data_IF_809202415249
#
_entry.id   IF_809202415249
#
_cell.length_a   1.000
_cell.length_b   1.000
_cell.length_c   1.000
_cell.angle_alpha   90.00
_cell.angle_beta   90.00
_cell.angle_gamma   90.00
#
_symmetry.space_group_name_H-M   'P 1'
#
loop_
_entity.id
_entity.type
_entity.pdbx_description
1 polymer ?
#
# COMPACT_ATOMS: atom_id res chain seq x y z
N UNK A 1 4.32 43.69 -10.47
CA UNK A 1 5.35 42.97 -10.54
C UNK A 1 5.00 40.93 -10.82
N UNK A 2 5.61 40.65 -11.93
CA UNK A 2 5.82 39.48 -12.27
C UNK A 2 6.27 38.32 -11.38
N UNK A 3 5.28 37.40 -10.86
CA UNK A 3 5.69 36.28 -9.97
C UNK A 3 6.83 35.48 -10.61
N UNK A 4 8.36 35.61 -10.20
CA UNK A 4 9.07 34.64 -10.18
C UNK A 4 8.53 33.14 -10.37
N UNK A 5 8.59 32.91 -11.63
CA UNK A 5 8.02 31.10 -11.38
C UNK A 5 9.47 30.66 -10.57
N UNK A 6 8.85 29.86 -9.39
CA UNK A 6 10.18 28.72 -8.71
C UNK A 6 10.52 27.73 -9.45
N UNK A 7 11.32 27.60 -9.91
CA UNK A 7 12.08 26.18 -10.81
C UNK A 7 12.22 25.12 -9.30
N UNK A 8 11.32 24.26 -9.75
CA UNK A 8 11.42 22.65 -8.36
C UNK A 8 13.40 22.93 -8.42
N UNK A 9 13.52 22.69 -7.52
CA UNK A 9 14.87 22.54 -6.51
C UNK A 9 14.83 21.26 -7.28
N UNK A 10 15.71 20.74 -7.60
CA UNK A 10 16.39 19.46 -8.54
C UNK A 10 16.93 18.49 -7.28
N UNK A 11 17.23 18.91 -6.18
CA UNK A 11 17.41 17.90 -4.92
C UNK A 11 16.31 17.71 -3.69
N UNK A 12 15.34 17.50 -3.97
CA UNK A 12 14.95 16.49 -2.92
C UNK A 12 16.07 15.14 -3.24
N UNK A 13 17.18 14.97 -2.40
CA UNK A 13 18.36 14.10 -3.02
C UNK A 13 18.23 13.06 -3.86
N UNK A 14 18.98 12.86 -4.43
CA UNK A 14 18.82 11.66 -6.04
C UNK A 14 18.07 10.54 -5.45
N UNK A 15 17.16 10.64 -4.29
CA UNK A 15 16.79 9.20 -3.69
C UNK A 15 15.18 9.35 -3.57
N UNK A 16 14.53 10.34 -4.45
CA UNK A 16 12.91 10.10 -3.92
C UNK A 16 12.67 9.26 -5.24
N UNK A 17 13.37 8.91 -6.45
CA UNK A 17 13.51 8.23 -7.36
C UNK A 17 13.54 6.87 -7.26
N UNK A 18 14.33 6.51 -5.72
CA UNK A 18 14.21 5.56 -5.03
C UNK A 18 13.71 5.20 -3.99
N UNK A 19 13.38 5.85 -3.72
CA UNK A 19 12.17 5.68 -2.34
C UNK A 19 10.85 4.76 -2.64
N UNK A 20 10.45 3.74 -2.06
CA UNK A 20 9.19 3.16 -1.99
C UNK A 20 8.59 2.72 -0.82
N UNK A 21 7.00 3.42 -1.04
CA UNK A 21 6.42 3.35 -0.03
C UNK A 21 5.43 1.77 0.30
N UNK A 22 5.80 1.69 1.48
CA UNK A 22 5.21 0.02 2.01
C UNK A 22 3.87 0.57 2.80
N UNK A 23 2.89 0.12 1.96
CA UNK A 23 1.56 0.41 2.73
C UNK A 23 0.75 -0.78 2.80
N UNK A 24 0.43 -0.64 4.64
CA UNK A 24 -0.24 -2.45 4.78
C UNK A 24 -1.47 -2.11 4.55
N UNK A 25 -2.58 -3.12 4.37
CA UNK A 25 -3.84 -3.04 4.00
C UNK A 25 -4.88 -2.30 4.88
N UNK A 26 -4.58 -2.58 6.10
CA UNK A 26 -4.87 -2.18 7.00
C UNK A 26 -5.17 -0.25 6.79
N UNK A 27 -4.12 0.08 6.06
CA UNK A 27 -3.80 1.18 6.16
C UNK A 27 -4.06 2.11 4.56
N UNK A 28 -3.89 1.14 3.78
CA UNK A 28 -3.93 1.38 2.09
C UNK A 28 -6.00 1.90 2.49
N UNK A 29 -6.93 1.78 3.56
CA UNK A 29 -8.16 1.89 3.22
C UNK A 29 -8.29 3.71 3.70
N UNK A 30 -7.50 4.23 3.76
CA UNK A 30 -7.09 5.55 4.54
C UNK A 30 -7.52 6.99 3.09
N UNK A 31 -7.47 5.95 2.27
CA UNK A 31 -7.32 7.03 1.05
C UNK A 31 -9.39 7.41 0.70
N UNK A 32 -9.77 6.58 1.80
CA UNK A 32 -11.26 6.91 2.32
C UNK A 32 -11.55 7.89 3.25
N UNK A 33 -10.44 8.19 3.62
CA UNK A 33 -10.56 9.55 5.08
C UNK A 33 -10.88 10.49 4.28
N UNK A 34 -11.09 11.49 4.98
CA UNK A 34 -10.83 13.17 4.97
C UNK A 34 -9.35 13.63 4.42
N UNK A 35 -8.76 13.28 4.74
CA UNK A 35 -7.11 13.28 4.42
C UNK A 35 -6.85 13.77 3.30
N UNK A 36 -6.29 15.48 3.05
CA UNK A 36 -6.14 16.13 1.90
C UNK A 36 -5.12 15.62 1.56
N UNK A 37 -4.70 15.94 -0.16
CA UNK A 37 -3.67 15.56 -0.55
C UNK A 37 -2.33 15.49 -0.21
N UNK A 38 -2.30 16.93 0.20
CA UNK A 38 -0.79 17.51 1.10
C UNK A 38 -0.77 16.56 1.98
N UNK A 39 -1.55 15.83 3.17
CA UNK A 39 -1.41 14.96 4.09
C UNK A 39 -1.38 13.78 3.37
N UNK A 40 -1.51 13.15 2.54
CA UNK A 40 -1.48 11.87 1.85
C UNK A 40 0.05 12.10 1.74
N UNK A 41 1.10 12.47 0.97
CA UNK A 41 1.87 13.49 0.46
C UNK A 41 3.48 12.81 1.71
N UNK A 42 2.68 13.95 3.04
CA UNK A 42 3.44 13.64 4.07
C UNK A 42 3.16 12.34 4.67
N UNK A 43 2.41 11.51 4.58
CA UNK A 43 2.12 10.38 4.92
C UNK A 43 2.96 9.12 4.60
N UNK A 44 2.69 9.43 2.93
CA UNK A 44 3.59 8.44 2.02
C UNK A 44 5.26 8.78 2.23
N UNK A 45 5.22 9.84 2.25
CA UNK A 45 6.75 10.05 2.63
C UNK A 45 6.99 9.47 3.78
N UNK A 46 6.50 9.50 4.97
CA UNK A 46 6.99 9.48 6.60
C UNK A 46 7.14 7.91 6.14
N UNK A 47 6.40 7.04 5.45
CA UNK A 47 6.17 5.63 5.47
C UNK A 47 7.20 4.99 4.57
N UNK A 48 7.89 6.04 3.12
CA UNK A 48 8.82 5.14 2.39
C UNK A 48 10.21 5.20 3.17
N UNK A 49 10.51 6.10 4.32
CA UNK A 49 11.39 6.33 4.98
C UNK A 49 11.26 5.59 6.52
N UNK A 50 10.75 5.20 6.34
CA UNK A 50 10.18 3.83 8.15
C UNK A 50 11.23 2.13 7.34
N UNK A 51 12.10 1.87 8.12
CA UNK A 51 12.42 0.96 7.76
C UNK A 51 11.44 -0.35 8.47
N UNK A 52 10.92 -1.06 7.51
CA UNK A 52 9.44 -2.05 8.42
C UNK A 52 9.53 -3.04 9.58
N UNK A 53 10.90 -3.41 9.38
CA UNK A 53 11.71 -4.39 10.37
C UNK A 53 12.83 -3.82 11.63
N UNK A 54 12.67 -2.36 11.30
CA UNK A 54 13.18 -1.62 13.00
C UNK A 54 12.35 -0.74 13.31
N UNK A 55 11.22 -1.44 14.13
CA UNK A 55 10.16 -0.68 14.78
C UNK A 55 10.49 0.37 16.30
N UNK A 56 11.89 0.29 16.61
CA UNK A 56 12.31 1.46 17.57
C UNK A 56 12.68 2.66 16.37
N UNK A 57 12.82 2.39 15.64
CA UNK A 57 13.13 3.53 14.26
C UNK A 57 11.74 4.28 13.70
N UNK A 58 10.94 4.40 14.57
CA UNK A 58 9.41 5.35 14.37
C UNK A 58 9.64 6.76 13.98
N UNK A 59 10.63 7.36 14.15
CA UNK A 59 10.24 8.59 13.86
C UNK A 59 11.40 8.84 12.77
N UNK A 60 10.98 10.04 11.72
CA UNK A 60 11.00 10.30 10.68
C UNK A 60 10.99 12.05 10.95
N UNK A 61 12.42 12.66 10.48
CA UNK A 61 12.33 13.68 10.53
C UNK A 61 12.17 14.51 8.90
N UNK A 62 11.78 15.71 8.56
CA UNK A 62 11.66 16.30 7.12
C UNK A 62 12.33 17.53 7.73
N UNK A 63 13.89 17.48 7.02
CA UNK A 63 14.42 18.64 6.88
C UNK A 63 13.77 20.11 6.52
N UNK A 64 14.84 20.97 6.87
CA UNK A 64 14.32 22.32 6.73
C UNK A 64 14.09 22.51 5.40
N UNK A 65 12.38 22.95 4.96
CA UNK A 65 12.06 23.09 3.69
C UNK A 65 11.99 22.29 2.97
N UNK A 66 12.12 21.18 3.69
CA UNK A 66 11.53 19.53 2.91
C UNK A 66 9.79 19.73 2.35
N UNK A 67 8.78 20.06 3.02
CA UNK A 67 7.91 19.56 2.95
C UNK A 67 7.12 21.37 1.96
N UNK A 68 8.11 22.30 2.30
CA UNK A 68 7.51 23.15 1.23
C UNK A 68 7.78 22.62 -0.34
N UNK A 69 8.89 21.99 -0.65
CA UNK A 69 9.28 21.60 -1.78
C UNK A 69 8.25 20.21 -1.92
N UNK A 70 7.74 19.53 -0.73
CA UNK A 70 6.80 18.16 -1.06
C UNK A 70 5.63 18.33 -1.38
N UNK A 71 5.35 19.68 -1.05
CA UNK A 71 4.05 20.32 -1.08
C UNK A 71 3.84 21.30 -2.80
N UNK A 72 4.88 21.46 -3.43
CA UNK A 72 4.80 22.27 -4.24
C UNK A 72 4.40 23.78 -4.21
N UNK A 73 5.00 24.69 -2.59
CA UNK A 73 5.06 25.75 -1.94
C UNK A 73 6.18 26.43 -1.66
N UNK A 74 6.08 27.79 -2.18
CA UNK A 74 7.49 28.58 -1.23
C UNK A 74 7.18 28.28 0.37
N UNK A 75 6.52 28.51 0.95
CA UNK A 75 6.54 28.84 2.39
C UNK A 75 5.07 28.04 2.83
N UNK A 76 5.13 27.36 3.55
CA UNK A 76 3.96 26.68 4.36
C UNK A 76 3.55 28.04 5.46
N UNK A 77 2.17 28.58 6.00
CA UNK A 77 1.68 29.32 7.13
C UNK A 77 1.65 28.46 8.22
N UNK A 78 2.25 28.65 9.30
CA UNK A 78 1.84 28.04 10.58
C UNK A 78 0.95 27.85 10.99
N UNK A 79 -0.77 28.05 10.43
CA UNK A 79 -1.89 28.00 10.86
C UNK A 79 -2.23 26.68 10.19
N UNK A 80 -1.09 26.87 8.88
CA UNK A 80 -1.82 26.21 7.28
C UNK A 80 -1.16 24.60 8.22
N UNK A 81 0.15 24.75 8.64
CA UNK A 81 1.49 23.65 9.01
C UNK A 81 0.18 22.81 10.36
N UNK A 82 -0.14 23.71 11.24
CA UNK A 82 -0.83 23.18 12.37
C UNK A 82 -1.86 22.39 12.08
N UNK A 83 -2.86 23.12 11.29
CA UNK A 83 -4.17 22.06 11.18
C UNK A 83 -3.86 20.52 10.31
N UNK A 84 -2.48 20.84 9.56
CA UNK A 84 -2.27 19.79 8.95
C UNK A 84 -1.60 18.44 10.14
N UNK A 85 -0.96 18.86 10.46
CA UNK A 85 -0.22 18.13 11.69
C UNK A 85 -1.62 17.76 12.50
N UNK A 86 -2.47 18.39 13.09
CA UNK A 86 -3.55 18.47 13.67
C UNK A 86 -4.39 17.41 12.88
N UNK A 87 -4.46 17.21 11.65
CA UNK A 87 -5.48 16.74 11.14
C UNK A 87 -4.98 15.04 11.14
N UNK A 88 -3.48 14.89 10.59
CA UNK A 88 -2.38 13.69 10.88
C UNK A 88 -2.38 13.24 12.14
N UNK A 89 -2.58 14.15 13.31
CA UNK A 89 -2.57 13.02 14.18
C UNK A 89 -4.05 12.78 15.11
N UNK A 90 -5.36 13.02 14.60
CA UNK A 90 -6.72 12.36 14.72
C UNK A 90 -6.77 11.22 14.24
N UNK A 91 -7.50 10.93 15.38
CA UNK A 91 -7.89 9.56 14.79
C UNK A 91 -8.94 9.02 13.61
N UNK A 92 -8.12 8.38 13.16
CA UNK A 92 -8.63 7.73 12.00
C UNK A 92 -9.21 6.62 11.89
N UNK A 93 -10.38 5.85 11.42
CA UNK A 93 -11.05 4.54 11.16
C UNK A 93 -10.18 3.89 10.27
N UNK A 94 -9.75 2.52 10.76
CA UNK A 94 -9.14 1.43 9.66
C UNK A 94 -9.62 0.08 9.76
N UNK A 95 -9.54 -0.05 8.35
CA UNK A 95 -10.16 -2.02 7.87
C UNK A 95 -8.83 -2.76 8.46
N UNK A 96 -8.79 -3.07 9.43
CA UNK A 96 -8.11 -4.03 9.91
C UNK A 96 -8.85 -5.77 10.17
N UNK A 97 -9.75 -5.73 9.75
CA UNK A 97 -10.42 -6.91 10.01
C UNK A 97 -10.61 -7.76 11.55
N UNK A 98 -10.27 -7.30 12.09
CA UNK A 98 -10.36 -7.90 13.65
C UNK A 98 -11.65 -7.63 14.30
N UNK A 99 -12.66 -7.03 13.81
CA UNK A 99 -14.02 -6.91 14.40
C UNK A 99 -14.66 -7.61 12.94
N UNK A 100 -15.81 -8.47 13.29
CA UNK A 100 -16.80 -8.95 12.62
C UNK A 100 -17.97 -8.07 12.23
N UNK A 101 -18.13 -7.29 13.47
CA UNK A 101 -19.30 -6.19 13.93
C UNK A 101 -18.76 -4.90 14.47
N UNK A 102 -17.88 -3.81 14.26
CA UNK A 102 -17.42 -2.46 14.51
C UNK A 102 -16.49 -2.00 13.13
N UNK A 103 -15.54 -1.09 14.43
CA UNK A 103 -14.93 -0.62 13.46
C UNK A 103 -13.30 -0.38 14.60
N UNK A 104 -12.55 -0.11 14.47
CA UNK A 104 -10.92 0.40 14.59
C UNK A 104 -10.58 1.78 14.30
N UNK A 105 -10.58 2.49 15.60
CA UNK A 105 -9.68 4.11 15.14
C UNK A 105 -8.56 4.16 15.85
N UNK A 106 -7.40 4.60 15.09
CA UNK A 106 -6.25 4.80 15.76
C UNK A 106 -5.73 6.18 15.62
N UNK A 107 -4.52 6.97 16.65
CA UNK A 107 -4.18 8.07 15.71
C UNK A 107 -2.27 7.18 15.37
N UNK A 108 -2.32 7.96 14.23
CA UNK A 108 -1.05 7.73 13.28
C UNK A 108 0.28 8.30 14.12
N UNK A 109 -0.10 9.41 14.57
CA UNK A 109 0.85 9.90 15.13
C UNK A 109 0.93 10.20 16.57
N UNK A 110 1.71 9.94 17.54
CA UNK A 110 1.59 10.84 18.98
C UNK A 110 2.39 11.95 19.27
N UNK A 111 3.35 12.14 17.98
CA UNK A 111 3.93 13.73 18.56
C UNK A 111 4.34 14.30 16.73
N UNK A 112 4.06 15.20 16.93
CA UNK A 112 4.76 16.00 15.96
C UNK A 112 5.44 17.22 16.93
N UNK A 113 6.93 17.67 16.40
CA UNK A 113 7.15 19.11 16.78
C UNK A 113 7.23 19.52 15.52
N UNK A 114 7.30 20.48 15.28
CA UNK A 114 7.43 21.72 14.10
C UNK A 114 8.56 22.89 14.48
N UNK A 115 9.55 23.14 13.69
CA UNK A 115 10.12 24.11 14.26
C UNK A 115 10.75 24.92 12.65
N UNK A 116 10.42 26.58 13.12
CA UNK A 116 10.65 27.37 11.68
C UNK A 116 12.07 28.13 12.26
N UNK A 117 12.55 27.75 10.80
CA UNK A 117 14.00 28.78 10.47
C UNK A 117 14.00 30.42 10.40
N UNK A 118 14.47 31.28 10.76
CA UNK A 118 15.04 32.53 10.24
C UNK A 118 14.92 32.87 8.69
N UNK A 119 14.71 31.84 7.97
CA UNK A 119 13.69 31.81 6.31
C UNK A 119 12.74 31.41 6.24
N UNK A 120 12.31 31.17 6.91
CA UNK A 120 10.63 30.64 7.57
C UNK A 120 10.19 29.56 6.64
N UNK A 121 11.44 28.36 6.68
CA UNK A 121 11.55 27.10 5.86
C UNK A 121 11.17 26.12 7.32
N UNK A 122 10.63 25.34 7.26
CA UNK A 122 9.76 24.73 8.93
C UNK A 122 10.49 22.91 8.68
N UNK A 123 11.29 22.24 9.53
CA UNK A 123 11.90 21.21 10.07
C UNK A 123 10.39 20.40 10.82
N UNK A 124 10.37 19.63 10.28
CA UNK A 124 8.56 18.92 11.22
C UNK A 124 9.27 17.11 11.28
N UNK A 125 9.43 17.02 12.59
CA UNK A 125 9.63 15.58 13.75
C UNK A 125 8.04 15.20 13.52
N UNK A 126 7.67 13.69 13.31
CA UNK A 126 6.95 12.77 13.23
C UNK A 126 7.41 11.42 14.03
N UNK A 127 6.37 11.64 15.35
CA UNK A 127 6.97 10.18 15.54
C UNK A 127 5.12 9.35 15.56
N UNK A 128 5.12 7.56 14.96
CA UNK A 128 3.97 6.53 15.35
C UNK A 128 3.82 6.61 16.53
N UNK A 129 2.50 6.46 16.89
CA UNK A 129 2.00 6.08 17.86
C UNK A 129 2.11 4.36 18.09
N UNK A 130 2.40 3.91 19.12
CA UNK A 130 1.91 2.81 19.37
C UNK A 130 1.07 1.55 18.84
N UNK A 131 0.07 1.96 18.82
CA UNK A 131 -1.20 1.84 18.42
C UNK A 131 -1.60 1.52 16.47
N UNK A 132 -0.42 2.33 16.20
CA UNK A 132 0.15 2.31 14.68
C UNK A 132 0.69 1.83 14.55
N UNK A 133 1.73 0.91 15.31
CA UNK A 133 2.96 0.28 14.95
C UNK A 133 2.63 -1.28 14.09
N UNK A 134 1.89 -1.69 14.80
CA UNK A 134 1.30 -2.80 14.06
C UNK A 134 0.73 -2.78 12.75
N UNK A 135 0.59 -1.83 12.32
CA UNK A 135 0.32 -1.66 10.81
C UNK A 135 1.42 -0.92 10.04
N UNK A 136 2.29 -0.49 10.73
CA UNK A 136 3.42 0.36 9.76
C UNK A 136 4.54 -0.67 10.11
N UNK A 137 4.64 -1.05 11.14
CA UNK A 137 6.05 -2.43 11.30
C UNK A 137 5.51 -4.00 11.26
N UNK A 138 6.38 -4.84 10.28
CA UNK A 138 6.32 -6.36 10.14
C UNK A 138 4.77 -6.32 9.36
N UNK A 139 4.60 -5.39 8.52
CA UNK A 139 3.17 -5.81 7.74
C UNK A 139 2.95 -6.88 6.83
N UNK A 140 3.84 -7.67 6.78
CA UNK A 140 4.31 -8.85 5.82
C UNK A 140 2.93 -9.66 6.09
N UNK A 141 2.39 -10.09 7.46
CA UNK A 141 1.08 -11.07 7.60
C UNK A 141 -0.05 -9.70 7.91
N UNK A 142 0.22 -8.67 7.38
CA UNK A 142 -1.44 -7.90 6.83
C UNK A 142 -1.54 -7.36 5.32
N UNK A 143 -0.66 -8.03 4.66
CA UNK A 143 -0.44 -7.93 3.37
C UNK A 143 -0.63 -6.41 2.85
N UNK A 144 0.25 -6.20 2.12
CA UNK A 144 0.85 -4.47 1.64
C UNK A 144 0.68 -4.32 0.32
N UNK A 145 0.66 -2.92 -0.29
CA UNK A 145 1.07 -2.77 -1.52
C UNK A 145 2.59 -2.21 -1.29
N UNK A 146 2.88 -1.68 -2.35
CA UNK A 146 4.22 -1.22 -2.68
C UNK A 146 4.07 -0.39 -4.14
N UNK A 147 4.67 1.07 -3.96
CA UNK A 147 5.11 1.58 -5.35
C UNK A 147 5.96 2.70 -5.15
N UNK A 148 6.23 3.36 -5.57
CA UNK A 148 7.21 4.25 -5.85
C UNK A 148 6.69 5.62 -4.89
N UNK A 149 7.29 6.44 -4.14
CA UNK A 149 7.01 7.79 -3.85
C UNK A 149 6.83 8.58 -4.97
N UNK A 150 7.68 8.92 -5.65
CA UNK A 150 7.76 9.58 -6.81
C UNK A 150 6.51 9.93 -7.98
N UNK A 151 5.59 8.71 -7.70
CA UNK A 151 4.37 8.24 -8.30
C UNK A 151 3.43 9.34 -7.30
N UNK A 152 3.27 9.38 -6.11
CA UNK A 152 2.62 10.25 -5.17
C UNK A 152 3.04 12.01 -5.19
N UNK A 153 4.08 12.25 -5.02
CA UNK A 153 4.64 13.25 -4.83
C UNK A 153 4.77 14.07 -6.43
N UNK A 154 4.89 13.76 -7.18
CA UNK A 154 4.17 14.09 -8.79
C UNK A 154 2.86 14.41 -8.52
N UNK A 155 1.48 14.18 -8.26
CA UNK A 155 0.43 13.94 -8.26
C UNK A 155 -0.28 15.08 -7.96
N UNK A 156 -0.82 16.09 -8.43
CA UNK A 156 -1.38 17.35 -8.32
C UNK A 156 -2.79 17.22 -8.01
N UNK A 157 -3.87 16.52 -7.60
CA UNK A 157 -5.13 15.97 -7.40
C UNK A 157 -5.56 14.67 -6.53
N UNK A 158 -6.19 15.35 -5.58
CA UNK A 158 -6.34 14.29 -4.77
C UNK A 158 -7.74 13.24 -5.25
N UNK A 159 -8.51 13.17 -6.42
CA UNK A 159 -8.99 12.44 -6.90
C UNK A 159 -7.94 11.11 -8.00
N UNK A 160 -6.92 11.53 -8.40
CA UNK A 160 -5.74 11.08 -9.24
C UNK A 160 -4.94 10.33 -7.94
N UNK A 161 -5.01 10.33 -6.32
CA UNK A 161 -4.88 10.02 -5.55
C UNK A 161 -5.33 8.68 -5.39
N UNK A 162 -6.67 8.82 -5.08
CA UNK A 162 -7.63 8.04 -4.38
C UNK A 162 -7.91 6.87 -5.91
N UNK A 163 -7.40 7.44 -7.48
CA UNK A 163 -7.77 6.36 -8.25
C UNK A 163 -6.92 5.61 -8.32
N UNK A 164 -5.02 5.98 -7.92
CA UNK A 164 -4.24 5.19 -8.04
C UNK A 164 -4.02 4.57 -6.67
N UNK A 165 -5.08 4.55 -5.73
CA UNK A 165 -4.42 3.65 -4.62
C UNK A 165 -5.78 2.45 -5.08
N UNK A 166 -7.07 3.07 -5.60
CA UNK A 166 -8.10 2.35 -5.70
C UNK A 166 -7.86 0.90 -7.21
N UNK A 167 -6.33 1.72 -8.28
CA UNK A 167 -6.43 0.61 -9.18
C UNK A 167 -5.28 -0.19 -8.29
N UNK A 168 -4.16 0.24 -7.69
CA UNK A 168 -3.36 0.03 -7.14
C UNK A 168 -4.05 -1.74 -6.68
N UNK A 169 -4.88 -1.12 -5.57
CA UNK A 169 -5.69 -2.20 -4.74
C UNK A 169 -6.35 -3.15 -5.72
N UNK A 170 -6.72 -2.86 -6.82
CA UNK A 170 -7.61 -4.29 -7.85
C UNK A 170 -6.79 -4.35 -8.52
N UNK A 171 -5.59 -3.86 -8.73
CA UNK A 171 -4.39 -4.55 -10.16
C UNK A 171 -4.62 -5.89 -10.94
N UNK A 172 -4.40 -6.90 -9.35
CA UNK A 172 -4.80 -8.40 -9.33
C UNK A 172 -5.74 -8.63 -10.37
N UNK A 173 -6.78 -7.70 -10.80
CA UNK A 173 -7.89 -8.39 -11.19
C UNK A 173 -8.16 -8.32 -12.57
N UNK A 174 -6.73 -7.47 -13.43
CA UNK A 174 -6.32 -6.88 -14.63
C UNK A 174 -7.65 -6.53 -15.10
N UNK A 175 -8.89 -6.70 -15.33
CA UNK A 175 -10.22 -6.29 -15.53
C UNK A 175 -11.34 -6.32 -14.85
N UNK A 176 -12.08 -4.99 -14.06
CA UNK A 176 -13.41 -5.27 -13.54
C UNK A 176 -14.40 -4.43 -13.59
N UNK A 177 -15.21 -4.39 -13.39
CA UNK A 177 -16.53 -3.25 -13.57
C UNK A 177 -16.79 -3.15 -11.79
N UNK A 178 -17.16 -1.62 -12.17
CA UNK A 178 -17.87 -0.54 -10.97
C UNK A 178 -18.70 -0.14 -11.03
N UNK A 179 -20.10 -0.04 -10.60
CA UNK A 179 -21.41 0.76 -10.29
C UNK A 179 -20.83 2.20 -10.64
N UNK A 180 -21.17 3.12 -11.57
CA UNK A 180 -20.60 4.79 -11.54
C UNK A 180 -21.10 5.38 -10.69
N UNK A 181 -22.45 4.93 -9.55
CA UNK A 181 -22.07 5.74 -8.27
C UNK A 181 -21.20 5.22 -7.19
N UNK A 182 -20.81 3.88 -7.08
CA UNK A 182 -19.99 3.44 -6.36
C UNK A 182 -18.71 4.34 -6.52
N UNK A 183 -18.33 4.28 -7.79
CA UNK A 183 -17.27 4.96 -7.96
C UNK A 183 -16.92 6.29 -7.96
N UNK A 184 -18.17 6.99 -8.06
CA UNK A 184 -18.45 8.35 -7.78
C UNK A 184 -18.40 8.33 -6.19
N UNK A 185 -18.83 7.81 -5.28
CA UNK A 185 -18.05 7.63 -3.73
C UNK A 185 -16.66 7.40 -3.41
N UNK A 186 -16.48 6.38 -4.17
CA UNK A 186 -15.09 5.96 -4.12
C UNK A 186 -14.22 7.41 -4.27
N UNK A 187 -14.68 8.05 -5.32
CA UNK A 187 -13.77 9.39 -5.56
C UNK A 187 -14.03 10.71 -5.05
N UNK A 188 -14.93 10.27 -3.93
CA UNK A 188 -15.36 11.79 -2.94
C UNK A 188 -16.47 12.32 -4.46
N UNK A 189 -16.84 12.08 -5.39
CA UNK A 189 -17.67 12.99 -6.48
C UNK A 189 -19.04 13.29 -6.17
N UNK A 190 -20.35 12.10 -5.46
CA UNK A 190 -21.22 11.94 -5.43
C UNK A 190 -21.66 13.14 -4.74
N UNK A 191 -21.47 14.31 -3.81
CA UNK A 191 -22.11 15.40 -3.62
C UNK A 191 -21.99 16.50 -4.57
N UNK A 192 -21.25 16.49 -5.78
CA UNK A 192 -21.17 17.73 -6.56
C UNK A 192 -22.64 17.25 -7.88
N UNK A 193 -23.21 18.26 -7.83
CA UNK A 193 -23.94 18.63 -8.79
C UNK A 193 -23.43 18.08 -10.36
N UNK A 194 -22.43 18.73 -10.71
CA UNK A 194 -21.71 19.19 -11.90
C UNK A 194 -21.38 18.08 -12.30
N UNK A 195 -21.52 16.69 -11.19
CA UNK A 195 -20.48 15.02 -11.49
C UNK A 195 -21.96 14.27 -11.91
N UNK A 196 -22.97 14.49 -11.48
CA UNK A 196 -24.45 13.99 -11.65
C UNK A 196 -24.42 12.95 -12.94
N UNK A 197 -24.44 13.82 -13.97
CA UNK A 197 -24.07 13.46 -15.11
C UNK A 197 -22.90 13.35 -16.12
N UNK A 198 -23.01 11.40 -16.03
CA UNK A 198 -21.67 10.47 -16.79
C UNK A 198 -21.17 11.61 -17.59
N UNK A 199 -21.29 12.10 -18.57
CA UNK A 199 -20.38 12.92 -19.66
C UNK A 199 -19.73 13.84 -18.67
N UNK A 200 -20.26 15.02 -18.21
CA UNK A 200 -19.42 16.20 -17.22
C UNK A 200 -18.11 15.14 -16.27
N UNK A 201 -18.83 14.00 -15.57
CA UNK A 201 -17.94 13.26 -14.69
C UNK A 201 -16.81 12.56 -15.59
N UNK A 202 -17.25 12.41 -16.63
CA UNK A 202 -16.39 11.68 -17.65
C UNK A 202 -15.08 12.33 -18.21
N UNK A 203 -15.47 13.67 -18.08
CA UNK A 203 -14.77 15.02 -18.44
C UNK A 203 -13.79 15.91 -17.74
N UNK A 204 -14.17 16.16 -16.58
CA UNK A 204 -14.08 16.76 -15.67
C UNK A 204 -12.94 16.05 -14.61
N UNK A 205 -13.45 14.92 -14.36
CA UNK A 205 -12.86 13.91 -13.38
C UNK A 205 -12.05 12.31 -13.83
N UNK A 206 -12.89 11.46 -14.81
CA UNK A 206 -12.05 10.44 -15.22
C UNK A 206 -10.78 10.71 -16.55
N UNK A 207 -11.19 11.33 -17.50
CA UNK A 207 -10.30 11.86 -18.45
C UNK A 207 -8.89 12.52 -17.96
N UNK A 208 -9.32 13.91 -16.63
CA UNK A 208 -7.53 14.20 -16.35
C UNK A 208 -7.30 13.64 -15.34
N UNK A 209 -7.83 12.16 -14.42
CA UNK A 209 -6.99 11.55 -13.43
C UNK A 209 -6.66 10.40 -14.79
N UNK A 210 -7.04 9.81 -15.88
CA UNK A 210 -6.35 9.18 -16.33
C UNK A 210 -5.18 9.63 -17.22
N UNK A 211 -5.38 11.10 -17.66
CA UNK A 211 -4.22 11.78 -18.30
C UNK A 211 -3.44 11.85 -17.05
N UNK A 212 -3.34 12.70 -16.01
CA UNK A 212 -2.42 12.62 -14.81
C UNK A 212 -1.84 11.09 -14.50
N UNK A 213 -2.20 10.23 -14.60
CA UNK A 213 -1.60 8.87 -13.94
C UNK A 213 -0.31 8.46 -15.04
N UNK A 214 -1.10 8.40 -16.66
CA UNK A 214 -0.28 8.12 -17.31
C UNK A 214 1.08 9.07 -17.80
N UNK A 215 1.42 10.13 -17.09
CA UNK A 215 2.09 10.94 -17.33
C UNK A 215 2.82 11.04 -16.35
N UNK A 216 2.15 10.75 -14.68
CA UNK A 216 3.44 10.97 -13.64
C UNK A 216 3.16 9.64 -12.30
N UNK A 217 2.49 8.15 -12.91
CA UNK A 217 2.63 7.34 -12.61
C UNK A 217 3.47 5.77 -13.79
N UNK A 218 3.83 5.00 -12.66
CA UNK A 218 3.28 3.85 -13.61
C UNK A 218 1.83 2.74 -13.46
N UNK A 219 1.39 3.37 -12.89
CA UNK A 219 -0.09 2.42 -13.31
C UNK A 219 -1.09 3.08 -14.75
N UNK A 220 -0.55 2.41 -15.37
CA UNK A 220 -1.13 2.36 -16.96
C UNK A 220 -2.77 1.32 -16.76
N UNK A 221 -3.91 2.50 -17.27
CA UNK A 221 -4.81 1.53 -17.33
C UNK A 221 -5.91 2.34 -18.65
N UNK A 222 -6.84 1.64 -19.02
CA UNK A 222 -8.11 2.06 -19.75
C UNK A 222 -9.07 1.83 -18.88
N UNK A 223 -9.90 2.55 -19.74
CA UNK A 223 -11.88 2.20 -18.79
C UNK A 223 -12.56 2.77 -19.75
N UNK A 224 -13.61 1.79 -20.07
CA UNK A 224 -14.58 1.91 -20.74
C UNK A 224 -16.30 2.09 -20.01
N UNK A 225 -17.04 2.52 -20.62
CA UNK A 225 -18.09 2.82 -19.74
C UNK A 225 -19.23 1.73 -20.01
N UNK A 226 -19.91 0.83 -19.06
CA UNK A 226 -20.65 -0.03 -19.28
C UNK A 226 -22.06 0.55 -19.43
N UNK A 227 -22.97 0.45 -20.38
CA UNK A 227 -24.29 0.71 -20.78
C UNK A 227 -25.50 -0.25 -20.57
N UNK A 228 -26.72 0.18 -19.79
CA UNK A 228 -28.03 -0.45 -19.80
C UNK A 228 -28.51 0.25 -21.10
N UNK A 229 -29.06 -0.07 -21.96
CA UNK A 229 -29.84 0.66 -22.61
C UNK A 229 -28.98 2.50 -23.30
N UNK A 230 -29.57 3.52 -22.95
CA UNK A 230 -29.08 4.65 -22.96
C UNK A 230 -28.06 5.28 -21.91
N UNK A 231 -28.26 4.37 -21.13
CA UNK A 231 -27.74 5.31 -19.69
C UNK A 231 -26.73 4.12 -19.40
N UNK A 232 -25.07 5.02 -18.65
CA UNK A 232 -24.04 4.08 -18.50
C UNK A 232 -24.33 3.95 -16.98
N UNK A 233 -24.24 2.72 -16.67
CA UNK A 233 -24.55 2.20 -15.52
C UNK A 233 -23.11 2.06 -14.31
N UNK A 234 -22.06 1.68 -15.01
CA UNK A 234 -20.51 0.95 -14.69
C UNK A 234 -19.45 1.50 -15.48
N UNK A 235 -18.61 1.29 -14.68
CA UNK A 235 -17.12 1.40 -15.86
C UNK A 235 -16.72 0.44 -15.49
N UNK A 236 -15.65 -0.42 -16.52
CA UNK A 236 -15.05 -1.32 -16.98
C UNK A 236 -13.80 -0.84 -16.80
N UNK A 237 -12.70 -1.17 -15.73
CA UNK A 237 -11.30 -0.95 -15.96
C UNK A 237 -10.50 -1.70 -16.44
N UNK A 238 -9.23 -1.57 -16.97
CA UNK A 238 -8.37 -2.62 -17.77
C UNK A 238 -7.02 -2.19 -17.09
N UNK A 239 -6.41 -2.75 -16.15
CA UNK A 239 -5.39 -2.00 -16.01
C UNK A 239 -4.07 -3.34 -17.29
N UNK A 240 -3.05 -2.26 -17.42
CA UNK A 240 -1.90 -3.09 -18.00
C UNK A 240 -1.21 -3.68 -16.88
N UNK A 241 -0.71 -4.90 -16.80
CA UNK A 241 0.36 -5.58 -16.36
C UNK A 241 1.69 -4.92 -16.59
N UNK A 242 2.71 -4.28 -16.11
CA UNK A 242 3.78 -3.55 -16.01
C UNK A 242 4.79 -5.10 -16.13
N UNK A 243 5.89 -4.94 -17.51
CA UNK A 243 6.64 -6.32 -17.69
C UNK A 243 7.11 -5.73 -16.09
N UNK A 244 7.51 -6.92 -15.60
CA UNK A 244 8.87 -7.62 -14.75
C UNK A 244 10.38 -6.76 -15.08
N UNK A 245 9.88 -5.84 -15.30
CA UNK A 245 11.25 -4.71 -15.59
C UNK A 245 11.88 -4.58 -13.82
N UNK A 246 12.88 -5.71 -13.55
CA UNK A 246 13.98 -5.18 -12.59
C UNK A 246 13.45 -4.18 -11.70
N UNK A 247 12.92 -4.56 -10.75
CA UNK A 247 13.22 -3.88 -8.99
C UNK A 247 14.29 -4.39 -9.04
N UNK A 248 15.36 -3.67 -8.81
CA UNK A 248 16.57 -4.42 -8.80
C UNK A 248 16.78 -4.54 -7.15
N UNK A 249 16.37 -3.84 -6.35
CA UNK A 249 16.23 -3.44 -5.01
C UNK A 249 14.90 -4.45 -4.35
N UNK A 250 14.45 -5.50 -4.68
CA UNK A 250 13.39 -6.30 -4.11
C UNK A 250 14.11 -7.33 -3.17
N UNK A 251 14.20 -6.72 -1.78
CA UNK A 251 14.20 -7.98 -0.65
C UNK A 251 13.65 -8.95 -0.92
N UNK A 252 14.50 -9.75 -1.16
CA UNK A 252 13.99 -11.44 -1.76
C UNK A 252 12.86 -12.20 -1.22
N UNK A 253 12.35 -11.34 0.42
CA UNK A 253 11.76 -11.51 1.20
C UNK A 253 10.05 -11.08 1.10
N UNK A 254 9.71 -9.80 0.00
CA UNK A 254 8.81 -9.12 -0.31
C UNK A 254 7.97 -9.62 -1.45
N UNK A 255 6.76 -10.26 -1.27
CA UNK A 255 6.21 -10.73 -2.17
C UNK A 255 5.23 -9.73 -2.75
N UNK A 256 4.83 -9.09 -3.61
CA UNK A 256 3.51 -8.70 -4.24
C UNK A 256 2.36 -9.33 -4.44
N UNK A 257 1.13 -9.06 -3.97
CA UNK A 257 -0.33 -9.20 -4.68
C UNK A 257 0.09 -9.80 -6.12
N UNK A 258 0.73 -9.28 -6.93
CA UNK A 258 0.96 -9.35 -8.42
C UNK A 258 1.84 -10.53 -8.66
N UNK A 259 2.44 -11.21 -7.45
CA UNK A 259 3.28 -12.45 -7.60
C UNK A 259 2.46 -13.63 -7.74
N UNK A 260 1.18 -13.38 -7.04
CA UNK A 260 0.20 -14.57 -6.84
C UNK A 260 -0.89 -14.84 -7.64
N UNK A 261 -0.87 -13.67 -8.86
CA UNK A 261 -1.52 -13.81 -9.61
C UNK A 261 -1.59 -13.82 -10.97
N UNK A 262 -0.38 -13.79 -11.40
CA UNK A 262 0.12 -13.68 -12.94
C UNK A 262 0.64 -14.79 -13.31
N UNK A 263 0.58 -16.12 -12.52
CA UNK A 263 1.00 -17.52 -13.05
C UNK A 263 -0.39 -18.31 -13.31
N UNK A 264 -0.56 -18.70 -14.35
CA UNK A 264 -1.45 -19.85 -14.54
C UNK A 264 -0.27 -21.08 -14.47
N UNK A 265 -0.57 -21.70 -12.95
CA UNK A 265 0.35 -22.89 -12.19
C UNK A 265 -0.22 -24.55 -12.56
N UNK A 266 0.75 -24.99 -12.20
CA UNK A 266 0.39 -26.54 -12.67
C UNK A 266 0.15 -26.75 -11.19
N UNK A 267 1.27 -25.82 -10.34
CA UNK A 267 1.37 -26.59 -8.58
C UNK A 267 0.21 -25.55 -7.90
N UNK A 268 0.11 -26.24 -6.61
CA UNK A 268 -0.01 -25.37 -5.84
C UNK A 268 0.12 -24.43 -4.99
N UNK A 269 -0.36 -23.27 -4.88
CA UNK A 269 0.16 -22.01 -4.73
C UNK A 269 1.09 -21.99 -3.23
N UNK A 270 0.72 -22.64 -2.43
CA UNK A 270 1.29 -22.59 -1.11
C UNK A 270 2.90 -23.70 -1.55
N UNK A 271 2.98 -24.54 -2.46
CA UNK A 271 4.54 -25.16 -2.56
C UNK A 271 5.74 -23.96 -3.37
N UNK A 272 5.00 -23.22 -4.15
CA UNK A 272 6.06 -22.25 -4.30
C UNK A 272 6.62 -21.37 -2.92
N UNK A 273 6.30 -21.34 -1.96
CA UNK A 273 6.80 -20.99 -0.50
C UNK A 273 7.75 -21.82 -0.41
N UNK A 274 8.05 -23.50 -0.74
CA UNK A 274 8.75 -24.24 -0.40
C UNK A 274 10.20 -24.82 -1.88
N UNK A 275 9.91 -24.05 -2.49
CA UNK A 275 10.80 -24.27 -4.62
C UNK A 275 11.97 -24.42 -3.56
N UNK A 276 12.47 -24.09 -3.13
CA UNK A 276 13.97 -23.43 -3.03
C UNK A 276 14.87 -24.58 -1.81
N UNK A 277 13.90 -25.63 -1.50
CA UNK A 277 13.94 -26.78 -0.64
C UNK A 277 13.99 -28.32 -1.28
N UNK A 278 13.61 -28.07 -2.79
CA UNK A 278 13.40 -29.49 -3.76
C UNK A 278 13.00 -30.54 -3.08
N UNK A 279 12.12 -30.28 -2.44
CA UNK A 279 10.97 -31.31 -1.60
C UNK A 279 10.73 -32.07 -2.91
N UNK A 280 10.34 -33.59 -2.67
CA UNK A 280 9.63 -34.73 -3.61
C UNK A 280 8.12 -34.10 -3.83
N UNK A 281 7.25 -34.70 -4.48
CA UNK A 281 5.83 -34.84 -4.10
C UNK A 281 4.98 -35.77 -3.13
N UNK A 282 6.61 -36.72 -2.62
CA UNK A 282 5.58 -37.59 -1.40
C UNK A 282 6.01 -36.55 0.07
N UNK A 283 6.76 -35.62 -0.04
CA UNK A 283 7.15 -34.37 0.81
C UNK A 283 6.38 -33.66 0.99
N UNK A 284 5.96 -33.08 -0.18
CA UNK A 284 4.88 -32.12 -0.36
C UNK A 284 3.16 -32.29 0.16
N UNK A 285 3.13 -33.88 -0.54
CA UNK A 285 1.67 -34.41 0.06
C UNK A 285 1.62 -34.60 1.74
N UNK A 286 2.76 -34.64 2.46
CA UNK A 286 2.79 -34.90 3.68
C UNK A 286 2.50 -33.28 4.56
N UNK A 287 3.45 -32.23 3.92
CA UNK A 287 2.90 -30.96 4.24
C UNK A 287 1.38 -30.53 4.03
N UNK A 288 1.01 -30.71 2.89
CA UNK A 288 -0.23 -30.63 3.09
C UNK A 288 -1.29 -31.06 3.75
N UNK A 289 -1.41 -32.33 3.98
CA UNK A 289 -1.73 -32.92 5.13
C UNK A 289 -1.73 -32.47 6.39
N UNK A 290 -0.55 -31.83 6.83
CA UNK A 290 -0.34 -31.23 8.41
C UNK A 290 -1.11 -29.64 7.81
N UNK A 291 -0.84 -29.37 6.76
CA UNK A 291 -1.42 -27.49 6.66
C UNK A 291 -2.88 -27.63 6.88
N UNK A 292 -3.67 -28.43 6.46
CA UNK A 292 -5.17 -28.69 6.59
C UNK A 292 -5.14 -28.74 7.89
N UNK A 293 -5.05 -29.34 9.00
CA UNK A 293 -4.99 -29.47 10.52
C UNK A 293 -4.38 -28.07 11.50
N UNK A 294 -3.77 -27.17 10.68
CA UNK A 294 -3.11 -26.19 11.51
C UNK A 294 -4.40 -24.95 11.64
N UNK A 295 -4.79 -24.38 12.89
CA UNK A 295 -5.81 -24.19 13.29
C UNK A 295 -5.49 -22.61 12.66
N UNK A 296 -6.73 -21.87 11.80
CA UNK A 296 -6.86 -20.99 10.92
C UNK A 296 -6.13 -19.48 11.91
N UNK A 297 -5.68 -19.44 13.49
CA UNK A 297 -5.70 -18.84 14.67
C UNK A 297 -4.06 -18.33 13.96
N UNK A 298 -3.46 -19.14 14.09
CA UNK A 298 -1.90 -19.50 13.72
C UNK A 298 -1.54 -19.35 12.04
N UNK A 299 -2.73 -19.11 11.43
CA UNK A 299 -2.22 -18.67 9.68
C UNK A 299 -2.47 -17.49 9.86
N UNK A 300 -1.41 -16.18 9.05
CA UNK A 300 -2.09 -14.83 8.61
C UNK A 300 -3.13 -14.73 8.81
N UNK A 301 -3.57 -13.98 8.87
CA UNK A 301 -4.99 -13.64 8.45
C UNK A 301 -4.96 -12.19 7.48
N UNK A 302 -5.19 -12.83 6.18
CA UNK A 302 -5.44 -12.53 5.08
C UNK A 302 -6.88 -11.43 4.80
N UNK A 303 -6.85 -10.46 4.08
CA UNK A 303 -8.13 -9.72 3.75
C UNK A 303 -8.99 -10.03 3.15
N UNK A 304 -8.78 -11.81 2.69
CA UNK A 304 -9.67 -12.34 1.41
C UNK A 304 -9.83 -13.51 1.77
N UNK A 305 -9.42 -14.17 2.95
CA UNK A 305 -10.15 -15.49 3.58
C UNK A 305 -9.58 -16.53 2.58
N UNK A 306 -8.77 -16.17 1.72
CA UNK A 306 -8.67 -17.87 0.67
C UNK A 306 -7.00 -18.36 1.68
N UNK A 307 -7.81 -19.43 1.90
CA UNK A 307 -6.78 -20.70 2.65
C UNK A 307 -5.60 -20.82 1.67
N UNK A 308 -5.24 -20.73 0.52
CA UNK A 308 -4.12 -21.45 -0.19
C UNK A 308 -3.39 -20.41 -0.02
N UNK A 309 -3.30 -19.00 0.25
CA UNK A 309 -2.77 -17.52 0.12
C UNK A 309 -2.15 -17.38 1.74
N UNK A 310 -2.65 -17.95 2.87
CA UNK A 310 -3.00 -17.90 3.79
C UNK A 310 -1.15 -19.16 4.08
N UNK A 311 -1.44 -20.33 3.72
CA UNK A 311 -0.67 -21.38 3.69
C UNK A 311 0.59 -21.01 2.91
N UNK A 312 0.77 -20.31 1.93
CA UNK A 312 1.71 -20.07 1.41
C UNK A 312 2.36 -19.10 2.54
N UNK A 313 2.07 -17.77 2.66
CA UNK A 313 2.58 -16.95 3.64
C UNK A 313 2.93 -17.53 4.57
N UNK A 314 2.60 -18.69 5.39
CA UNK A 314 2.70 -18.94 6.42
C UNK A 314 4.15 -19.92 6.10
N UNK A 315 3.61 -20.72 5.57
CA UNK A 315 4.81 -21.60 5.04
C UNK A 315 6.34 -21.05 4.39
N UNK A 316 5.93 -19.49 3.39
CA UNK A 316 6.91 -18.55 2.95
C UNK A 316 7.53 -18.10 4.97
N UNK A 317 7.22 -17.74 5.80
CA UNK A 317 7.87 -17.60 6.97
C UNK A 317 8.55 -18.38 7.92
N UNK A 318 8.35 -19.57 7.54
CA UNK A 318 8.58 -20.94 8.41
C UNK A 318 9.94 -20.99 7.01
N UNK A 319 10.03 -21.04 6.24
CA UNK A 319 11.12 -21.10 4.86
C UNK A 319 11.95 -20.14 5.17
N UNK A 320 12.01 -19.12 5.57
CA UNK A 320 12.94 -17.98 5.62
C UNK A 320 13.78 -18.32 7.12
N UNK A 321 12.79 -18.83 8.17
CA UNK A 321 13.35 -18.91 10.01
C UNK A 321 14.57 -19.89 9.30
N UNK A 322 14.05 -21.15 8.48
CA UNK A 322 15.44 -22.36 8.37
C UNK A 322 16.47 -21.82 7.74
N UNK A 323 15.86 -20.94 6.73
CA UNK A 323 17.21 -20.50 5.65
C UNK A 323 17.94 -19.86 6.78
N UNK A 324 17.85 -18.78 7.49
CA UNK A 324 18.50 -18.31 8.01
C UNK A 324 19.26 -19.20 9.66
N UNK A 325 18.88 -20.09 9.20
CA UNK A 325 19.35 -21.18 10.87
C UNK A 325 20.32 -22.53 9.74
N UNK A 326 20.35 -22.15 8.34
CA UNK A 326 20.53 -23.06 7.57
C UNK A 326 22.04 -24.21 8.23
N UNK A 327 22.86 -23.28 8.89
CA UNK A 327 24.06 -23.99 9.07
C UNK A 327 24.10 -25.12 10.40
N UNK A 328 23.02 -24.87 11.26
CA UNK A 328 22.50 -25.72 11.94
C UNK A 328 21.60 -26.86 11.66
N UNK A 329 20.68 -26.72 10.71
CA UNK A 329 19.84 -27.37 10.21
C UNK A 329 20.54 -28.54 9.51
N UNK A 330 20.41 -30.05 9.63
CA UNK A 330 21.25 -30.96 8.87
C UNK A 330 20.34 -31.52 8.04
N UNK A 331 18.70 -31.32 8.24
CA UNK A 331 17.39 -32.14 7.35
C UNK A 331 16.51 -31.00 7.51
N UNK A 332 16.27 -30.28 6.26
CA UNK A 332 15.26 -29.30 6.09
C UNK A 332 13.51 -29.38 6.23
N UNK A 333 13.44 -30.80 5.69
CA UNK A 333 12.24 -31.60 5.44
C UNK A 333 12.14 -31.86 6.84
N UNK A 334 12.54 -32.60 7.79
CA UNK A 334 11.96 -33.28 9.02
C UNK A 334 12.25 -31.93 10.03
N UNK A 335 12.87 -30.68 9.59
CA UNK A 335 12.64 -29.82 10.73
C UNK A 335 11.41 -29.28 10.17
N UNK A 336 11.20 -28.69 9.16
CA UNK A 336 9.27 -28.07 8.84
C UNK A 336 8.79 -29.34 9.43
N UNK A 337 8.44 -30.12 9.21
CA UNK A 337 7.32 -31.10 9.73
C UNK A 337 7.31 -31.03 11.06
N UNK A 338 8.57 -30.79 11.54
CA UNK A 338 8.33 -30.60 13.06
C UNK A 338 7.37 -29.81 13.81
N UNK A 339 7.89 -28.29 13.08
CA UNK A 339 7.16 -26.93 13.58
C UNK A 339 5.34 -26.96 12.62
N UNK A 340 5.61 -28.12 11.70
CA UNK A 340 4.11 -27.59 11.28
C UNK A 340 3.29 -28.44 12.38
N UNK A 341 3.50 -29.78 12.47
CA UNK A 341 3.32 -30.56 13.80
C UNK A 341 2.62 -30.03 15.11
N UNK A 342 4.16 -29.42 15.58
CA UNK A 342 3.94 -28.24 16.61
C UNK A 342 2.86 -27.45 16.35
N UNK A 343 2.92 -26.33 15.05
CA UNK A 343 1.68 -25.87 15.32
C UNK A 343 -0.16 -26.16 14.57
N UNK A 344 -0.02 -27.25 14.18
CA UNK A 344 -1.34 -28.27 14.21
C UNK A 344 -1.67 -28.98 15.70
N UNK A 345 -0.65 -29.32 16.62
CA UNK A 345 -1.02 -29.39 18.01
C UNK A 345 -1.26 -31.17 17.95
N UNK A 346 -0.44 -31.76 17.00
CA UNK A 346 -0.54 -33.34 17.39
C UNK A 346 1.03 -33.64 16.86
#
# INVERSE_FOLDING_TARGET
MARKKIEPIENLGNDVDKLTVQKSQPLFSLWRSELTLAEFKILDTYLSRIDSHKPEKRTVIFEKGELEKLLGVQRIRTEELDKRIEHLCTTIKIDDNTTKKGFTRISLFEKAVAEQDDFGLWQVELTCTQSAMKYVFNIENLGYLRYKLRCITSISSRHTYIMFMYLEANRWRKSWEVDLEELKKILKCETRESYQEYKRFNDLVLKKVQREMLEKTECKYTYEPVKKGRSVVAIRFIVETLPKEKIEDIDENQITIDDYLTAERETELWEDALKNFNFTQEQLAEIRDILILIPASKLPNLAHGDTKISWYHYLKTKANEINRREKTIKNKFSYLIKILKKDAEI
#
